data_IF_899544462103
#
_entry.id   IF_899544462103
#
_cell.length_a   1.000
_cell.length_b   1.000
_cell.length_c   1.000
_cell.angle_alpha   90.00
_cell.angle_beta   90.00
_cell.angle_gamma   90.00
#
_symmetry.space_group_name_H-M   'P 1'
#
loop_
_entity.id
_entity.type
_entity.pdbx_description
1 polymer ?
#
# COMPACT_ATOMS: atom_id res chain seq x y z
N UNK A 1 49.10 -6.16 -13.06
CA UNK A 1 48.24 -5.07 -12.80
C UNK A 1 46.75 -5.55 -12.52
N UNK A 2 46.97 -4.23 -11.17
CA UNK A 2 45.72 -4.65 -9.86
C UNK A 2 44.08 -4.34 -10.56
N UNK A 3 42.98 -4.76 -10.53
CA UNK A 3 41.64 -4.77 -10.75
C UNK A 3 41.58 -4.51 -9.41
N UNK A 4 40.98 -2.91 -9.54
CA UNK A 4 40.41 -2.09 -8.12
C UNK A 4 39.38 -2.17 -9.08
N UNK A 5 38.55 -3.02 -7.35
CA UNK A 5 37.28 -3.38 -7.65
C UNK A 5 36.93 -2.18 -6.74
N UNK A 6 36.17 -1.53 -7.59
CA UNK A 6 35.60 0.58 -7.00
C UNK A 6 34.20 -0.35 -6.54
N UNK A 7 34.37 0.05 -5.35
CA UNK A 7 32.66 -0.19 -4.47
C UNK A 7 31.89 1.00 -5.72
N UNK A 8 31.14 -0.04 -5.89
CA UNK A 8 30.25 1.02 -6.87
C UNK A 8 28.95 1.57 -5.32
N UNK A 9 29.23 3.09 -5.88
CA UNK A 9 28.32 3.43 -4.55
C UNK A 9 26.81 3.11 -5.02
N UNK A 10 26.31 2.31 -4.03
CA UNK A 10 25.10 1.88 -4.44
C UNK A 10 23.84 2.95 -5.26
N UNK A 11 23.32 2.79 -5.70
CA UNK A 11 22.59 3.75 -6.38
C UNK A 11 21.47 3.70 -5.55
N UNK A 12 20.73 5.00 -5.45
CA UNK A 12 19.38 5.79 -4.47
C UNK A 12 18.29 4.34 -4.81
N UNK A 13 18.38 3.94 -6.11
CA UNK A 13 17.88 3.03 -6.33
C UNK A 13 17.53 1.37 -5.78
N UNK A 14 18.68 0.95 -5.48
CA UNK A 14 19.02 -0.02 -5.02
C UNK A 14 19.18 -0.08 -3.40
N UNK A 15 19.76 1.50 -2.81
CA UNK A 15 19.22 1.19 -1.29
C UNK A 15 17.90 1.69 -1.27
N UNK A 16 16.57 2.14 -1.79
CA UNK A 16 15.54 1.89 -2.00
C UNK A 16 14.90 0.10 -1.87
N UNK A 17 15.21 -0.41 -3.05
CA UNK A 17 14.81 -1.56 -3.39
C UNK A 17 15.28 -2.42 -1.90
N UNK A 18 16.61 -2.32 -1.57
CA UNK A 18 16.89 -2.93 -0.03
C UNK A 18 16.06 -2.27 1.21
N UNK A 19 15.54 -1.44 1.35
CA UNK A 19 14.63 -0.89 2.12
C UNK A 19 13.30 -1.24 2.14
N UNK A 20 13.20 -1.43 1.09
CA UNK A 20 11.47 -2.08 0.92
C UNK A 20 11.41 -3.28 0.65
N UNK A 21 12.50 -4.39 0.81
CA UNK A 21 12.48 -5.42 0.93
C UNK A 21 13.24 -5.83 2.72
N UNK A 22 12.88 -4.72 3.40
CA UNK A 22 13.09 -5.31 4.46
C UNK A 22 12.07 -5.56 5.76
N UNK A 23 12.38 -6.82 6.33
CA UNK A 23 11.04 -7.62 6.88
C UNK A 23 10.43 -6.28 7.74
N UNK A 24 11.13 -5.68 8.50
CA UNK A 24 10.31 -4.61 9.43
C UNK A 24 9.22 -3.74 8.34
N UNK A 25 10.06 -2.70 6.85
CA UNK A 25 9.16 -2.36 6.27
C UNK A 25 7.58 -2.94 5.87
N UNK A 26 7.94 -4.56 5.68
CA UNK A 26 6.69 -5.21 5.28
C UNK A 26 5.56 -5.46 6.52
N UNK A 27 6.18 -5.94 7.60
CA UNK A 27 5.62 -5.85 8.30
C UNK A 27 5.01 -4.14 9.27
N UNK A 28 5.67 -3.73 9.05
CA UNK A 28 4.77 -2.56 9.06
C UNK A 28 3.45 -1.79 8.34
N UNK A 29 3.82 -2.00 7.03
CA UNK A 29 2.38 -2.00 5.57
C UNK A 29 1.49 -2.83 6.41
N UNK A 30 1.94 -4.16 6.89
CA UNK A 30 1.26 -5.82 7.00
C UNK A 30 0.38 -4.85 8.38
N UNK A 31 0.78 -4.55 9.32
CA UNK A 31 0.25 -3.93 10.17
C UNK A 31 -0.78 -2.55 10.04
N UNK A 32 -0.38 -1.56 9.49
CA UNK A 32 -1.02 -0.59 8.59
C UNK A 32 -2.53 -0.93 7.61
N UNK A 33 -1.88 -2.12 7.51
CA UNK A 33 -3.36 -2.77 6.18
C UNK A 33 -4.39 -3.17 7.66
N UNK A 34 -4.02 -4.01 8.72
CA UNK A 34 -4.46 -4.71 9.52
C UNK A 34 -5.25 -3.02 10.40
N UNK A 35 -4.52 -2.41 10.74
CA UNK A 35 -5.16 -1.17 11.54
C UNK A 35 -6.21 -0.66 10.48
N UNK A 36 -6.06 -0.34 9.23
CA UNK A 36 -7.20 0.15 8.44
C UNK A 36 -8.55 -1.04 8.29
N UNK A 37 -7.99 -2.07 8.26
CA UNK A 37 -9.14 -3.05 8.22
C UNK A 37 -10.12 -3.06 9.19
N UNK A 38 -9.70 -2.49 10.73
CA UNK A 38 -9.92 -2.25 12.22
C UNK A 38 -11.05 -0.79 11.91
N UNK A 39 -10.51 0.17 11.57
CA UNK A 39 -11.17 1.53 11.45
C UNK A 39 -12.01 1.61 10.81
N UNK A 40 -11.98 0.42 9.36
CA UNK A 40 -13.60 0.32 8.45
C UNK A 40 -14.51 -0.52 9.26
N UNK A 41 -14.16 -1.17 9.72
CA UNK A 41 -15.32 -1.67 10.96
C UNK A 41 -15.82 -0.55 11.95
N UNK A 42 -15.28 -0.02 12.32
CA UNK A 42 -14.92 0.91 13.09
C UNK A 42 -16.03 2.27 12.83
N UNK A 43 -16.04 2.47 11.58
CA UNK A 43 -16.65 3.68 10.42
C UNK A 43 -18.18 2.62 10.56
N UNK A 44 -18.69 1.37 10.51
CA UNK A 44 -19.51 0.89 10.26
C UNK A 44 -20.74 1.06 11.93
N UNK A 45 -20.26 1.27 12.91
CA UNK A 45 -20.73 2.00 13.97
C UNK A 45 -20.99 3.04 14.42
N UNK A 46 -21.98 3.13 14.49
CA UNK A 46 -22.67 4.83 15.00
C UNK A 46 -22.23 5.22 15.89
N UNK A 47 -21.94 4.67 16.92
CA UNK A 47 -21.87 4.99 18.07
C UNK A 47 -20.64 5.39 18.73
N UNK A 48 -19.64 4.50 17.75
CA UNK A 48 -17.95 5.48 17.58
C UNK A 48 -17.98 6.16 16.72
N UNK A 49 -18.66 6.13 15.32
CA UNK A 49 -18.87 7.13 14.69
C UNK A 49 -18.87 8.43 15.14
N UNK A 50 -20.71 8.79 15.85
CA UNK A 50 -20.75 9.90 16.74
C UNK A 50 -19.51 10.25 17.88
N UNK A 51 -18.75 9.65 18.08
CA UNK A 51 -17.82 10.26 18.99
C UNK A 51 -16.36 10.03 18.73
N UNK A 52 -15.66 9.56 18.35
CA UNK A 52 -14.60 9.74 17.53
C UNK A 52 -14.42 9.83 15.29
N UNK A 53 -15.63 10.38 15.03
CA UNK A 53 -15.73 9.81 13.94
C UNK A 53 -14.34 10.65 12.68
N UNK A 54 -14.43 11.87 13.37
CA UNK A 54 -13.36 12.40 12.89
C UNK A 54 -12.10 12.15 12.69
N UNK A 55 -11.53 11.71 13.92
CA UNK A 55 -10.10 10.88 14.51
C UNK A 55 -10.19 9.78 13.49
N UNK A 56 -10.97 8.94 13.78
CA UNK A 56 -11.35 7.39 12.41
C UNK A 56 -11.10 8.13 10.97
N UNK A 57 -11.75 8.82 10.31
CA UNK A 57 -11.67 9.47 9.48
C UNK A 57 -10.30 9.88 8.98
N UNK A 58 -9.84 10.71 9.90
CA UNK A 58 -7.97 11.16 9.93
C UNK A 58 -7.07 10.34 9.74
N UNK A 59 -7.35 9.18 10.67
CA UNK A 59 -6.32 8.00 10.51
C UNK A 59 -6.57 7.37 9.66
N UNK A 60 -8.00 7.15 8.91
CA UNK A 60 -7.63 6.29 7.48
C UNK A 60 -6.89 7.17 6.31
N UNK A 61 -7.37 8.04 6.50
CA UNK A 61 -6.91 9.08 5.29
C UNK A 61 -5.21 9.21 5.38
N UNK A 62 -3.94 9.31 6.32
CA UNK A 62 -3.06 9.03 7.03
C UNK A 62 -2.86 7.74 6.84
N UNK A 63 -3.34 6.56 6.79
CA UNK A 63 -2.77 5.37 6.07
C UNK A 63 -2.74 5.16 4.48
N UNK A 64 -3.72 5.65 4.19
CA UNK A 64 -3.47 6.01 2.64
C UNK A 64 -2.51 6.65 1.79
N UNK A 65 -2.27 7.76 2.83
CA UNK A 65 -1.32 8.49 2.36
C UNK A 65 0.21 7.71 2.36
N UNK A 66 0.24 6.93 3.41
CA UNK A 66 1.64 6.27 3.44
C UNK A 66 1.41 5.07 2.50
N UNK A 67 0.06 4.34 2.06
CA UNK A 67 0.62 3.61 1.06
C UNK A 67 0.76 4.28 -0.15
N UNK A 68 -0.10 5.67 -0.80
CA UNK A 68 0.51 5.83 -2.08
C UNK A 68 1.62 6.52 -1.90
N UNK A 69 2.42 6.21 -1.06
CA UNK A 69 3.88 7.10 -0.63
C UNK A 69 5.02 5.59 -1.26
N UNK A 70 4.43 4.63 -0.42
CA UNK A 70 4.91 3.23 -0.26
C UNK A 70 4.89 2.32 -1.78
N UNK A 71 3.36 2.83 -2.79
CA UNK A 71 3.39 2.06 -4.11
C UNK A 71 4.47 3.17 -4.95
N UNK A 72 4.12 4.33 -4.49
CA UNK A 72 4.93 5.35 -5.52
C UNK A 72 6.06 5.15 -5.59
N UNK A 73 7.14 4.93 -4.24
CA UNK A 73 8.38 4.20 -4.11
C UNK A 73 8.68 3.40 -4.73
N UNK A 74 7.93 2.11 -4.39
CA UNK A 74 7.88 0.80 -5.34
C UNK A 74 7.82 0.98 -7.15
N UNK A 75 6.90 2.15 -7.59
CA UNK A 75 6.82 2.31 -9.14
C UNK A 75 8.30 3.22 -9.76
N UNK A 76 8.93 3.84 -8.58
CA UNK A 76 10.07 4.32 -9.18
C UNK A 76 11.52 3.63 -9.04
N UNK A 77 11.26 2.28 -8.02
CA UNK A 77 12.30 1.13 -8.24
C UNK A 77 11.92 0.18 -8.84
N UNK A 78 10.62 0.41 -9.93
CA UNK A 78 10.51 -1.13 -10.48
C UNK A 78 10.25 -0.65 -12.11
N UNK A 79 10.26 0.13 -11.98
CA UNK A 79 9.83 0.91 -13.64
C UNK A 79 8.62 0.16 -14.47
N UNK A 80 8.80 -0.43 -15.60
CA UNK A 80 8.79 -1.26 -16.39
C UNK A 80 8.21 -1.92 -16.11
N UNK A 81 9.34 -3.28 -14.99
CA UNK A 81 8.78 -4.15 -14.52
C UNK A 81 7.53 -3.81 -13.43
N UNK A 82 6.91 -2.91 -12.56
CA UNK A 82 6.20 -3.34 -11.64
C UNK A 82 4.64 -2.91 -12.96
N UNK A 83 4.58 -2.72 -13.65
CA UNK A 83 3.19 -2.99 -14.59
C UNK A 83 3.01 -4.43 -15.25
N UNK A 84 4.62 -5.44 -15.30
CA UNK A 84 4.36 -6.75 -15.32
C UNK A 84 4.29 -7.12 -14.22
N UNK A 85 4.03 -6.78 -13.15
CA UNK A 85 3.81 -7.90 -12.07
C UNK A 85 2.30 -7.80 -11.69
N UNK A 86 1.21 -8.78 -11.95
CA UNK A 86 -0.03 -8.07 -11.82
C UNK A 86 -0.35 -8.00 -10.34
N UNK A 87 0.13 -9.02 -9.10
CA UNK A 87 0.27 -7.70 -8.01
C UNK A 87 0.64 -6.88 -7.61
N UNK A 88 0.97 -6.15 -8.22
CA UNK A 88 1.23 -4.46 -8.17
C UNK A 88 0.93 -3.69 -8.57
N UNK A 89 0.10 -4.14 -9.93
CA UNK A 89 -1.13 -3.72 -11.04
C UNK A 89 -2.40 -3.22 -9.86
N UNK A 90 -2.46 -4.86 -9.32
CA UNK A 90 -4.03 -4.54 -8.33
C UNK A 90 -3.74 -3.76 -7.08
N UNK A 91 -2.92 -3.29 -6.48
CA UNK A 91 -1.97 -2.42 -5.58
C UNK A 91 -2.26 -1.02 -6.19
N UNK A 92 -1.63 -0.94 -7.45
CA UNK A 92 -1.90 -0.04 -8.15
C UNK A 92 -3.40 0.83 -8.38
N UNK A 93 -4.54 -0.25 -8.95
CA UNK A 93 -5.67 0.15 -9.00
C UNK A 93 -6.36 0.31 -7.95
N UNK A 94 -6.45 -0.37 -6.36
CA UNK A 94 -7.25 -0.17 -5.06
C UNK A 94 -6.55 1.26 -4.65
N UNK A 95 -5.59 1.25 -4.61
CA UNK A 95 -4.90 3.02 -4.21
C UNK A 95 -5.81 3.62 -5.66
N UNK A 96 -5.64 3.61 -6.68
CA UNK A 96 -6.40 4.97 -7.46
C UNK A 96 -7.90 4.53 -6.84
N UNK A 97 -7.88 4.02 -7.07
CA UNK A 97 -10.00 4.04 -6.45
C UNK A 97 -9.65 4.84 -5.22
N UNK A 98 -9.00 4.46 -4.19
CA UNK A 98 -8.75 5.10 -2.88
C UNK A 98 -8.66 6.60 -3.26
N UNK A 99 -8.10 7.57 -4.07
CA UNK A 99 -7.79 8.91 -4.15
C UNK A 99 -8.86 9.28 -4.80
N UNK A 100 -9.93 8.99 -5.86
CA UNK A 100 -11.14 9.82 -6.43
C UNK A 100 -12.29 10.06 -5.27
N UNK A 101 -12.72 11.32 -4.90
CA UNK A 101 -13.30 11.68 -4.43
C UNK A 101 -14.72 11.01 -5.08
N UNK A 102 -15.21 10.12 -3.83
CA UNK A 102 -16.61 9.35 -3.82
C UNK A 102 -17.75 10.23 -3.65
N UNK A 103 -18.16 11.25 -4.58
CA UNK A 103 -19.19 12.14 -4.56
C UNK A 103 -20.16 12.30 -5.64
N UNK A 104 -21.18 12.31 -5.24
CA UNK A 104 -22.72 12.28 -6.74
C UNK A 104 -22.50 10.44 -6.94
N UNK A 105 -22.18 10.73 -8.81
CA UNK A 105 -22.07 9.05 -9.77
C UNK A 105 -21.31 8.34 -9.07
N UNK A 106 -20.25 8.96 -8.27
CA UNK A 106 -19.12 8.12 -8.10
C UNK A 106 -19.12 7.40 -6.40
N UNK A 107 -20.40 7.50 -5.80
CA UNK A 107 -20.90 7.09 -4.45
C UNK A 107 -20.35 5.82 -4.54
N UNK A 108 -20.22 4.57 -5.56
CA UNK A 108 -20.15 3.57 -5.50
C UNK A 108 -18.61 2.93 -5.10
N UNK A 109 -17.76 4.38 -5.38
CA UNK A 109 -16.14 4.15 -5.19
C UNK A 109 -16.12 4.19 -3.83
N UNK A 110 -16.88 4.60 -2.89
CA UNK A 110 -17.54 4.22 -1.24
C UNK A 110 -17.35 3.19 -0.45
N UNK A 111 -17.75 2.31 -1.81
CA UNK A 111 -17.78 1.01 -1.66
C UNK A 111 -16.37 -0.01 -1.46
N UNK A 112 -15.95 0.28 -2.94
CA UNK A 112 -14.79 -0.20 -3.31
C UNK A 112 -13.37 0.26 -2.40
N UNK A 113 -13.63 0.93 -1.84
CA UNK A 113 -12.29 1.65 -0.24
C UNK A 113 -11.76 0.16 0.42
N UNK A 114 -13.41 -0.92 0.10
CA UNK A 114 -13.34 -2.69 1.18
C UNK A 114 -12.03 -3.05 0.16
N UNK A 115 -12.15 -2.99 -0.70
CA UNK A 115 -10.65 -3.40 -1.55
C UNK A 115 -9.25 -3.43 -1.16
N UNK A 116 -9.25 -2.47 -0.43
CA UNK A 116 -7.91 -1.88 0.09
C UNK A 116 -7.75 -3.24 1.11
N UNK A 117 -8.55 -3.09 2.31
CA UNK A 117 -8.00 -4.55 2.87
C UNK A 117 -7.61 -6.16 2.32
N UNK A 118 -8.23 -5.98 1.13
CA UNK A 118 -7.61 -7.12 0.22
C UNK A 118 -5.96 -6.89 0.00
N UNK A 119 -5.69 -6.06 -0.28
CA UNK A 119 -4.02 -5.47 -0.09
C UNK A 119 -3.01 -6.05 0.76
N UNK A 120 -3.57 -6.98 1.65
CA UNK A 120 -2.78 -8.13 2.52
C UNK A 120 -2.87 -9.46 1.26
N UNK A 121 -3.41 -9.09 0.38
CA UNK A 121 -2.72 -10.64 -0.65
C UNK A 121 -1.82 -9.90 -0.98
N UNK A 122 -1.47 -9.00 -1.50
CA UNK A 122 -0.65 -8.45 -2.46
C UNK A 122 0.57 -9.07 -1.47
N UNK A 123 0.77 -8.09 -0.20
CA UNK A 123 2.05 -8.11 0.96
C UNK A 123 2.83 -9.79 1.21
N UNK A 124 1.72 -10.34 1.79
CA UNK A 124 1.39 -12.01 2.02
C UNK A 124 2.25 -13.13 0.78
N UNK A 125 3.71 -12.96 0.93
CA UNK A 125 4.08 -13.98 -0.13
C UNK A 125 3.76 -15.53 -0.50
N UNK A 126 3.42 -15.65 0.85
CA UNK A 126 2.29 -17.00 0.55
C UNK A 126 1.49 -17.22 -0.57
N UNK A 127 0.36 -16.29 -0.45
CA UNK A 127 -0.64 -16.23 -1.44
C UNK A 127 -0.32 -15.70 -2.99
N UNK A 128 0.99 -15.48 -3.36
CA UNK A 128 1.34 -15.32 -4.55
C UNK A 128 2.47 -16.33 -5.04
N UNK A 129 2.65 -17.62 -4.20
CA UNK A 129 3.09 -18.43 -4.49
C UNK A 129 1.71 -19.49 -4.96
N UNK A 130 0.76 -19.71 -4.55
CA UNK A 130 -0.38 -20.34 -4.90
C UNK A 130 -1.16 -19.81 -6.54
N UNK A 131 -0.97 -19.23 -7.16
CA UNK A 131 -1.64 -18.62 -8.54
C UNK A 131 -0.59 -18.64 -9.46
N UNK A 132 0.79 -19.39 -9.26
CA UNK A 132 1.83 -19.61 -10.31
C UNK A 132 2.22 -20.83 -10.45
#
# INVERSE_FOLDING_TARGET
MTDATYPTATSLRQRLDQLLRKPLVQHTILGLIIVNAVLMGLETSGSVMAQAGTFILALDRAILSVFVLELALRIFVHRLAFFRDPWSLFDFAVVAVALVPASGPFAVLRALRVLRVLRVLTIVPSMRRVVG
#
